data_IF_383565658255
#
_entry.id   IF_383565658255
#
_cell.length_a   1.000
_cell.length_b   1.000
_cell.length_c   1.000
_cell.angle_alpha   90.00
_cell.angle_beta   90.00
_cell.angle_gamma   90.00
#
_symmetry.space_group_name_H-M   'P 1'
#
loop_
_entity.id
_entity.type
_entity.pdbx_description
1 polymer ?
#
# COMPACT_ATOMS: atom_id res chain seq x y z
N UNK A 1 -38.56 54.92 54.01
CA UNK A 1 -38.62 53.90 53.37
C UNK A 1 -39.50 53.69 52.09
N UNK A 2 -38.97 53.84 51.05
CA UNK A 2 -39.62 53.47 49.59
C UNK A 2 -38.10 53.10 48.64
N UNK A 3 -38.19 51.97 48.17
CA UNK A 3 -37.42 51.71 47.04
C UNK A 3 -37.80 51.69 46.05
N UNK A 4 -37.35 52.81 45.01
CA UNK A 4 -37.22 52.52 43.71
C UNK A 4 -36.37 51.42 43.10
N UNK A 5 -37.62 50.52 42.52
CA UNK A 5 -37.50 49.16 41.23
C UNK A 5 -37.22 49.75 40.55
N UNK A 6 -35.88 49.50 39.52
CA UNK A 6 -35.41 49.50 38.21
C UNK A 6 -36.17 49.00 37.21
N UNK A 7 -36.24 49.36 36.33
CA UNK A 7 -37.60 49.04 35.16
C UNK A 7 -36.88 48.30 33.88
N UNK A 8 -36.69 47.03 34.20
CA UNK A 8 -35.77 46.43 33.07
C UNK A 8 -36.60 46.80 31.50
N UNK A 9 -35.65 47.12 30.89
CA UNK A 9 -35.79 47.82 29.38
C UNK A 9 -35.67 46.37 28.17
N UNK A 10 -37.22 45.85 27.71
CA UNK A 10 -37.43 45.01 26.59
C UNK A 10 -36.67 45.40 25.73
N UNK A 11 -35.62 44.95 25.00
CA UNK A 11 -35.11 45.07 23.89
C UNK A 11 -36.18 44.27 22.67
N UNK A 12 -36.59 44.33 21.78
CA UNK A 12 -37.04 44.14 20.67
C UNK A 12 -36.21 43.60 19.72
N UNK A 13 -36.53 42.46 19.43
CA UNK A 13 -35.82 42.06 18.33
C UNK A 13 -35.86 41.86 16.57
N UNK A 14 -35.46 42.78 16.11
CA UNK A 14 -35.54 43.69 14.75
C UNK A 14 -34.10 42.59 13.85
N UNK A 15 -34.39 41.06 13.47
CA UNK A 15 -33.73 40.46 12.69
C UNK A 15 -34.17 39.04 12.72
N UNK A 16 -35.11 39.17 11.80
CA UNK A 16 -35.77 37.67 11.59
C UNK A 16 -36.82 37.49 9.68
N UNK A 17 -36.06 38.84 9.17
CA UNK A 17 -37.15 38.84 7.79
C UNK A 17 -36.38 38.80 6.28
N UNK A 18 -34.99 38.51 6.46
CA UNK A 18 -34.04 38.68 5.40
C UNK A 18 -33.22 36.89 4.83
N UNK A 19 -33.68 36.17 5.82
CA UNK A 19 -33.09 34.59 5.33
C UNK A 19 -34.25 33.84 4.76
N UNK A 20 -35.06 34.07 4.48
CA UNK A 20 -36.26 33.51 3.24
C UNK A 20 -36.06 33.59 2.12
N UNK A 21 -35.73 34.61 1.44
CA UNK A 21 -35.60 34.94 -0.19
C UNK A 21 -34.46 34.51 -0.29
N UNK A 22 -33.22 34.32 0.52
CA UNK A 22 -32.03 33.88 0.27
C UNK A 22 -32.02 32.48 -0.23
N UNK A 23 -32.76 31.23 0.84
CA UNK A 23 -33.14 30.08 0.63
C UNK A 23 -33.81 29.78 -0.66
N UNK A 24 -34.76 30.72 -0.97
CA UNK A 24 -35.51 30.20 -2.14
C UNK A 24 -34.44 30.68 -3.20
N UNK A 25 -33.83 31.65 -3.04
CA UNK A 25 -32.81 31.81 -4.65
C UNK A 25 -32.14 30.80 -4.76
N UNK A 26 -31.64 30.22 -3.61
CA UNK A 26 -30.30 28.93 -3.43
C UNK A 26 -31.04 28.10 -3.98
N UNK A 27 -32.18 27.72 -3.63
CA UNK A 27 -33.01 25.96 -4.02
C UNK A 27 -33.49 26.26 -5.35
N UNK A 28 -33.60 27.32 -6.48
CA UNK A 28 -33.72 27.15 -7.54
C UNK A 28 -32.68 27.25 -8.83
N UNK A 29 -31.48 26.96 -8.23
CA UNK A 29 -30.12 26.63 -8.41
C UNK A 29 -29.64 25.26 -8.33
N UNK A 30 -30.43 24.73 -7.72
CA UNK A 30 -30.07 23.06 -8.07
C UNK A 30 -30.69 22.14 -8.92
N UNK A 31 -29.87 22.40 -10.24
CA UNK A 31 -29.90 21.93 -11.53
C UNK A 31 -29.73 20.15 -10.75
N UNK A 32 -30.68 19.44 -10.69
CA UNK A 32 -31.01 17.93 -10.71
C UNK A 32 -29.34 17.87 -11.82
N UNK A 33 -28.11 17.36 -11.57
CA UNK A 33 -27.30 16.76 -11.65
C UNK A 33 -27.34 15.20 -11.36
N UNK A 34 -28.06 14.42 -12.61
CA UNK A 34 -28.61 12.74 -12.27
C UNK A 34 -26.93 12.99 -11.57
N UNK A 35 -27.19 12.21 -10.50
CA UNK A 35 -25.74 11.39 -9.68
C UNK A 35 -25.72 10.44 -10.45
N UNK A 36 -25.51 9.80 -11.10
CA UNK A 36 -24.69 8.54 -12.03
C UNK A 36 -24.10 7.76 -10.69
N UNK A 37 -24.67 6.36 -10.38
CA UNK A 37 -24.27 5.76 -9.67
C UNK A 37 -22.78 5.45 -9.49
N UNK A 38 -22.28 5.64 -8.05
CA UNK A 38 -20.95 5.27 -7.78
C UNK A 38 -20.75 3.96 -8.04
N UNK A 39 -19.55 3.33 -8.53
CA UNK A 39 -19.41 1.91 -8.67
C UNK A 39 -19.17 1.64 -7.26
N UNK A 40 -19.58 -0.18 -7.20
CA UNK A 40 -19.07 -0.32 -6.02
C UNK A 40 -17.73 -0.65 -5.68
N UNK A 41 -17.83 0.22 -4.33
CA UNK A 41 -16.37 0.44 -4.15
C UNK A 41 -15.26 -0.97 -3.04
N UNK A 42 -15.34 -1.75 -4.05
CA UNK A 42 -14.28 -2.85 -4.00
C UNK A 42 -12.75 -2.74 -3.54
N UNK A 43 -12.31 -1.75 -3.90
CA UNK A 43 -11.43 -0.99 -3.80
C UNK A 43 -10.22 -1.35 -3.23
N UNK A 44 -11.04 -1.00 -1.38
CA UNK A 44 -10.10 -0.96 -0.42
C UNK A 44 -10.05 -2.32 0.39
N UNK A 45 -10.52 -3.44 -0.45
CA UNK A 45 -10.38 -4.70 -0.06
C UNK A 45 -9.63 -5.34 -1.10
N UNK A 46 -9.51 -4.93 -2.10
CA UNK A 46 -7.88 -5.68 -2.97
C UNK A 46 -7.01 -4.56 -3.24
N UNK A 47 -6.97 -3.73 -2.92
CA UNK A 47 -5.84 -2.78 -2.40
C UNK A 47 -5.06 -3.25 -1.56
N UNK A 48 -6.11 -4.05 -0.25
CA UNK A 48 -5.27 -4.83 0.94
C UNK A 48 -4.70 -5.48 1.04
N UNK A 49 -5.41 -6.45 -0.34
CA UNK A 49 -4.97 -7.76 -0.18
C UNK A 49 -3.82 -7.49 -1.71
N UNK A 50 -3.49 -6.62 -2.39
CA UNK A 50 -2.03 -6.53 -3.12
C UNK A 50 -1.41 -6.50 -2.10
N UNK A 51 -1.63 -5.69 -1.08
CA UNK A 51 -0.30 -4.90 -0.07
C UNK A 51 0.07 -6.05 0.85
N UNK A 52 -0.65 -7.07 1.03
CA UNK A 52 -0.53 -8.21 1.73
C UNK A 52 0.65 -8.96 1.05
N UNK A 53 -0.20 -9.57 0.13
CA UNK A 53 0.73 -10.21 -0.79
C UNK A 53 2.21 -10.03 -1.36
N UNK A 54 2.22 -8.43 -1.63
CA UNK A 54 3.25 -7.76 -1.40
C UNK A 54 4.64 -7.92 -0.17
N UNK A 55 4.00 -7.64 0.57
CA UNK A 55 4.57 -7.75 1.88
C UNK A 55 5.14 -9.37 2.52
N UNK A 56 4.30 -10.54 2.13
CA UNK A 56 4.30 -11.61 2.12
C UNK A 56 5.83 -12.01 0.96
N UNK A 57 5.69 -11.54 0.06
CA UNK A 57 6.73 -11.65 -1.03
C UNK A 57 7.90 -11.37 -0.92
N UNK A 58 7.72 -10.17 -0.40
CA UNK A 58 9.10 -9.01 0.48
C UNK A 58 9.16 -9.58 1.98
N UNK A 59 9.02 -10.11 2.42
CA UNK A 59 9.18 -11.08 3.62
C UNK A 59 9.88 -12.27 3.49
N UNK A 60 9.41 -13.48 2.58
CA UNK A 60 10.00 -14.36 2.05
C UNK A 60 11.09 -13.99 1.08
N UNK A 61 11.28 -13.01 0.04
CA UNK A 61 12.72 -12.90 -0.07
C UNK A 61 13.37 -12.41 0.36
N UNK A 62 13.07 -11.51 1.44
CA UNK A 62 14.38 -11.11 2.28
C UNK A 62 14.34 -12.25 3.32
N UNK A 63 13.77 -13.58 3.89
CA UNK A 63 14.08 -14.34 4.21
C UNK A 63 15.27 -15.14 3.95
N UNK A 64 14.68 -15.57 2.48
CA UNK A 64 15.66 -16.51 1.79
C UNK A 64 17.43 -15.68 1.49
N UNK A 65 17.24 -14.21 1.68
CA UNK A 65 18.51 -13.81 1.27
C UNK A 65 19.50 -13.88 2.60
N UNK A 66 18.82 -13.70 3.73
CA UNK A 66 19.11 -13.41 4.91
C UNK A 66 19.43 -14.93 5.65
N UNK A 67 18.57 -16.10 4.83
CA UNK A 67 19.24 -17.57 5.18
C UNK A 67 20.83 -17.79 4.30
N UNK A 68 20.43 -17.48 3.03
CA UNK A 68 21.76 -17.60 2.37
C UNK A 68 23.43 -16.92 2.96
N UNK A 69 23.02 -15.32 3.39
CA UNK A 69 23.81 -14.61 3.63
C UNK A 69 24.41 -14.97 5.37
N UNK A 70 23.90 -15.20 6.32
CA UNK A 70 23.87 -16.02 7.89
C UNK A 70 24.98 -17.09 7.34
N UNK A 71 24.41 -17.91 6.71
CA UNK A 71 24.70 -19.27 6.29
C UNK A 71 26.10 -19.26 6.21
N UNK A 72 26.56 -18.09 5.20
CA UNK A 72 27.72 -17.70 4.47
C UNK A 72 28.91 -16.79 5.47
N UNK A 73 27.97 -16.28 6.14
CA UNK A 73 28.89 -15.42 7.49
C UNK A 73 29.57 -16.56 7.95
N UNK A 74 28.62 -17.30 8.55
CA UNK A 74 28.93 -19.46 9.34
C UNK A 74 29.99 -19.47 9.08
N UNK A 75 29.84 -19.80 7.85
CA UNK A 75 30.93 -20.80 6.83
C UNK A 75 32.51 -20.16 6.58
N UNK A 76 31.95 -19.00 6.50
CA UNK A 76 33.44 -17.94 6.27
C UNK A 76 34.26 -17.86 7.90
N UNK A 77 33.29 -17.75 9.13
CA UNK A 77 33.84 -17.94 9.71
C UNK A 77 34.45 -18.96 10.99
N UNK A 78 33.99 -19.79 10.34
CA UNK A 78 34.03 -21.35 10.77
C UNK A 78 35.54 -21.67 9.34
N UNK A 79 35.71 -21.12 8.57
CA UNK A 79 36.83 -21.37 7.97
C UNK A 79 38.09 -20.10 8.71
N UNK A 80 38.24 -19.08 8.69
CA UNK A 80 38.85 -18.26 9.49
C UNK A 80 39.14 -18.54 10.88
N UNK A 81 38.07 -19.08 11.77
CA UNK A 81 38.46 -19.72 13.33
C UNK A 81 39.08 -21.39 12.98
N UNK A 82 39.86 -21.61 11.73
CA UNK A 82 40.89 -22.72 12.12
C UNK A 82 41.77 -22.45 12.88
N UNK A 83 42.77 -23.46 13.53
CA UNK A 83 44.20 -23.26 14.06
C UNK A 83 44.88 -23.53 12.93
N UNK A 84 45.39 -22.35 12.67
CA UNK A 84 46.72 -21.90 11.61
C UNK A 84 46.14 -21.36 10.25
N UNK A 85 45.05 -20.52 10.34
CA UNK A 85 44.16 -19.90 9.24
C UNK A 85 45.14 -18.35 9.47
N UNK A 86 45.82 -18.42 8.43
CA UNK A 86 46.59 -16.99 8.25
C UNK A 86 46.22 -16.14 7.04
N UNK A 87 45.61 -14.88 6.95
CA UNK A 87 45.23 -13.84 6.24
C UNK A 87 46.06 -13.56 5.01
N UNK A 88 47.14 -13.60 5.36
CA UNK A 88 48.18 -12.88 4.57
C UNK A 88 48.95 -14.31 3.68
N UNK A 89 48.47 -15.30 3.30
CA UNK A 89 48.93 -16.60 2.67
C UNK A 89 47.95 -17.67 3.05
N UNK A 90 46.51 -17.38 2.98
CA UNK A 90 45.65 -18.32 2.58
C UNK A 90 44.21 -17.20 2.00
N UNK A 91 43.78 -17.49 0.89
CA UNK A 91 42.81 -17.00 0.47
C UNK A 91 41.02 -17.65 1.09
N UNK A 92 40.08 -16.64 0.85
CA UNK A 92 39.29 -17.03 1.41
C UNK A 92 38.34 -17.76 0.11
N UNK A 93 37.87 -18.61 -0.20
CA UNK A 93 37.32 -18.88 -1.44
C UNK A 93 35.95 -18.67 -1.63
N UNK A 94 35.47 -17.90 -1.93
CA UNK A 94 34.18 -17.38 -1.84
C UNK A 94 32.83 -17.80 -2.46
N UNK A 95 33.42 -18.31 -3.47
CA UNK A 95 32.51 -19.21 -4.56
C UNK A 95 32.03 -20.55 -3.90
N UNK A 96 32.93 -21.09 -3.29
CA UNK A 96 32.82 -22.61 -2.35
C UNK A 96 31.95 -22.14 -1.54
N UNK A 97 32.08 -21.07 -0.72
CA UNK A 97 31.49 -20.89 0.51
C UNK A 97 30.16 -20.36 0.17
N UNK A 98 29.95 -19.67 -1.22
CA UNK A 98 28.79 -19.09 -1.70
C UNK A 98 27.43 -20.16 -2.13
N UNK A 99 28.21 -21.52 -2.98
CA UNK A 99 27.77 -22.45 -3.38
C UNK A 99 27.12 -23.56 -2.07
N UNK A 100 28.23 -23.72 -1.18
CA UNK A 100 27.70 -23.84 -0.02
C UNK A 100 27.12 -23.61 1.32
N UNK A 101 26.53 -22.58 1.16
CA UNK A 101 25.58 -21.26 2.08
C UNK A 101 24.28 -21.49 1.23
N UNK A 102 24.48 -22.10 -0.34
CA UNK A 102 23.01 -22.47 -1.23
C UNK A 102 22.49 -23.32 -1.21
N UNK A 103 23.29 -24.77 -0.15
CA UNK A 103 23.10 -25.49 -0.32
C UNK A 103 22.68 -26.03 1.43
N UNK A 104 21.74 -25.48 1.79
CA UNK A 104 20.95 -25.40 3.47
C UNK A 104 21.02 -27.10 3.55
N UNK A 105 20.70 -28.27 2.39
CA UNK A 105 20.39 -29.03 2.72
C UNK A 105 21.56 -30.08 3.53
N UNK A 106 22.49 -29.68 2.58
CA UNK A 106 24.01 -30.47 3.41
C UNK A 106 24.64 -29.56 4.65
N UNK A 107 24.34 -28.13 4.08
CA UNK A 107 24.69 -27.38 5.98
C UNK A 107 23.70 -26.75 6.54
N UNK A 108 23.13 -27.23 7.41
CA UNK A 108 21.46 -26.42 7.50
C UNK A 108 22.05 -25.41 8.99
N UNK A 109 21.28 -24.87 9.27
CA UNK A 109 21.77 -23.51 10.27
C UNK A 109 20.69 -24.34 11.50
N UNK A 110 21.42 -23.34 12.89
CA UNK A 110 20.62 -23.90 13.93
C UNK A 110 19.35 -23.55 13.73
N UNK A 111 18.44 -24.30 14.27
CA UNK A 111 16.92 -24.08 13.98
C UNK A 111 16.59 -22.45 15.07
N UNK A 112 17.47 -22.13 16.04
CA UNK A 112 17.27 -21.23 16.75
C UNK A 112 17.58 -20.63 15.72
N UNK A 113 18.29 -19.94 14.94
CA UNK A 113 19.10 -18.79 14.12
C UNK A 113 17.56 -18.81 13.01
N UNK A 114 17.21 -19.82 12.48
CA UNK A 114 16.06 -19.64 11.23
C UNK A 114 14.67 -18.71 12.30
N UNK A 115 14.05 -19.15 13.36
CA UNK A 115 13.08 -18.71 13.87
C UNK A 115 13.81 -17.06 14.51
N UNK A 116 15.27 -16.67 14.48
CA UNK A 116 15.14 -15.34 14.45
C UNK A 116 15.37 -14.50 13.17
N UNK A 117 16.15 -15.17 12.02
CA UNK A 117 16.05 -14.76 10.63
C UNK A 117 14.60 -14.58 10.59
N UNK A 118 13.81 -15.50 11.06
CA UNK A 118 12.19 -15.55 10.31
C UNK A 118 11.50 -14.29 10.93
N UNK A 119 11.57 -13.79 12.45
CA UNK A 119 11.09 -12.34 12.79
C UNK A 119 11.84 -11.37 12.05
N UNK A 120 13.10 -11.32 11.99
CA UNK A 120 13.57 -10.39 10.49
C UNK A 120 13.27 -10.09 9.81
N UNK A 121 13.06 -11.09 8.84
CA UNK A 121 12.61 -11.13 8.08
C UNK A 121 10.80 -10.62 7.66
N UNK A 122 9.75 -11.24 8.44
CA UNK A 122 8.42 -10.93 8.80
C UNK A 122 8.63 -9.28 8.87
N UNK A 123 9.19 -8.70 9.77
CA UNK A 123 9.37 -7.43 10.37
C UNK A 123 10.19 -6.28 8.92
N UNK A 124 11.42 -6.95 8.68
CA UNK A 124 11.93 -6.33 7.86
C UNK A 124 11.02 -5.94 5.87
N UNK A 125 10.26 -7.28 5.87
CA UNK A 125 9.73 -7.52 4.35
C UNK A 125 8.72 -6.51 4.79
N UNK A 126 7.48 -6.93 5.73
CA UNK A 126 6.68 -5.46 6.16
C UNK A 126 7.07 -4.45 5.72
N UNK A 127 8.51 -3.86 6.29
CA UNK A 127 9.08 -2.67 6.53
C UNK A 127 9.18 -2.16 5.00
N UNK A 128 9.42 -3.17 4.34
CA UNK A 128 10.30 -3.02 2.93
C UNK A 128 8.65 -2.55 2.14
N UNK A 129 7.67 -3.43 2.33
CA UNK A 129 6.37 -3.20 1.37
C UNK A 129 5.57 -1.95 1.52
N UNK A 130 5.88 -1.40 2.83
CA UNK A 130 5.49 0.25 3.01
C UNK A 130 6.15 0.95 1.84
N UNK A 131 7.23 0.73 1.59
CA UNK A 131 8.74 1.84 0.87
C UNK A 131 8.04 1.68 -0.63
N UNK A 132 8.05 0.25 -0.83
CA UNK A 132 7.78 0.41 -2.48
C UNK A 132 6.64 1.02 -2.57
N UNK A 133 6.20 1.92 -3.34
CA UNK A 133 5.01 2.94 -3.76
C UNK A 133 4.72 1.87 -4.98
N UNK A 134 3.40 1.41 -5.22
CA UNK A 134 2.68 0.46 -5.73
C UNK A 134 2.12 1.57 -6.49
N UNK A 135 2.22 1.90 -8.22
CA UNK A 135 1.32 2.31 -8.92
C UNK A 135 0.25 0.96 -9.11
N UNK A 136 -0.75 1.13 -8.48
CA UNK A 136 -2.06 1.17 -8.35
C UNK A 136 -2.37 1.64 -9.65
N UNK A 137 -2.69 0.62 -11.00
CA UNK A 137 -3.05 1.47 -12.01
C UNK A 137 -4.44 2.55 -11.42
N UNK A 138 -4.23 3.74 -11.18
CA UNK A 138 -5.40 4.39 -11.39
C UNK A 138 -5.93 4.58 -12.74
N UNK A 139 -6.45 3.59 -13.45
CA UNK A 139 -7.73 3.62 -14.40
C UNK A 139 -8.53 4.88 -13.79
N UNK A 140 -8.38 5.95 -14.68
CA UNK A 140 -8.96 7.44 -14.50
C UNK A 140 -10.42 7.14 -14.03
N UNK A 141 -11.31 6.89 -12.73
CA UNK A 141 -12.17 6.76 -12.30
C UNK A 141 -12.74 7.81 -11.42
N UNK A 142 -12.89 8.87 -12.01
CA UNK A 142 -13.90 9.70 -11.59
C UNK A 142 -14.71 10.34 -13.01
N UNK A 143 -15.22 9.18 -13.96
CA UNK A 143 -16.23 9.56 -15.33
C UNK A 143 -17.02 8.54 -14.62
N UNK A 144 -18.28 9.10 -14.03
CA UNK A 144 -19.86 9.09 -13.38
C UNK A 144 -20.28 8.12 -14.64
N UNK A 145 -20.33 6.73 -14.42
CA UNK A 145 -20.61 5.53 -15.97
C UNK A 145 -22.11 6.25 -15.91
N UNK A 146 -22.88 5.82 -16.68
CA UNK A 146 -24.64 6.05 -17.17
C UNK A 146 -24.70 4.54 -16.31
N UNK A 147 -25.82 4.74 -15.45
CA UNK A 147 -26.65 4.33 -14.71
C UNK A 147 -27.08 2.38 -15.20
N UNK A 148 -26.96 2.46 -16.46
CA UNK A 148 -27.81 1.15 -17.07
C UNK A 148 -26.69 0.04 -16.83
N UNK A 149 -25.18 0.53 -16.65
CA UNK A 149 -24.54 -0.94 -16.34
C UNK A 149 -23.76 -0.78 -15.03
N UNK A 150 -24.29 -1.87 -14.48
CA UNK A 150 -24.10 -1.71 -12.93
C UNK A 150 -22.64 -2.98 -12.70
N UNK A 151 -22.41 -3.43 -13.83
CA UNK A 151 -21.26 -5.12 -13.67
C UNK A 151 -20.45 -4.62 -14.67
N UNK A 152 -19.18 -4.78 -14.18
CA UNK A 152 -17.77 -4.45 -15.07
C UNK A 152 -17.66 -5.30 -16.04
N UNK A 153 -18.15 -6.60 -16.37
CA UNK A 153 -18.66 -7.82 -16.67
C UNK A 153 -19.11 -7.49 -18.25
N UNK A 154 -20.53 -6.48 -17.95
CA UNK A 154 -20.90 -6.16 -18.59
C UNK A 154 -20.30 -4.85 -20.00
N UNK A 155 -19.62 -4.43 -19.03
CA UNK A 155 -18.92 -3.13 -19.94
C UNK A 155 -17.67 -3.85 -20.69
N UNK A 156 -17.33 -4.68 -19.94
CA UNK A 156 -16.17 -5.86 -21.04
C UNK A 156 -16.58 -6.20 -22.84
N UNK A 157 -18.03 -6.40 -22.07
CA UNK A 157 -18.78 -7.52 -22.80
C UNK A 157 -19.37 -6.72 -24.44
N UNK A 158 -19.07 -5.13 -23.98
CA UNK A 158 -20.15 -4.10 -25.20
C UNK A 158 -19.45 -3.02 -25.13
N UNK A 159 -17.93 -3.44 -24.91
CA UNK A 159 -17.29 -2.14 -25.76
C UNK A 159 -15.93 -3.10 -25.28
N UNK A 160 -15.68 -4.12 -26.71
CA UNK A 160 -14.46 -4.90 -26.41
C UNK A 160 -13.00 -3.79 -26.58
N UNK A 161 -12.31 -3.91 -25.95
CA UNK A 161 -10.99 -3.06 -25.50
C UNK A 161 -10.92 -2.50 -27.11
N UNK A 162 -10.63 -1.09 -27.42
CA UNK A 162 -9.86 -0.83 -28.59
C UNK A 162 -8.40 -0.79 -28.16
N UNK A 163 -7.85 -1.52 -29.21
CA UNK A 163 -6.57 -1.69 -29.58
C UNK A 163 -5.36 -0.17 -28.95
N UNK A 164 -5.20 -0.21 -27.84
CA UNK A 164 -4.02 1.10 -27.73
C UNK A 164 -3.07 1.17 -29.01
N UNK A 165 -3.48 2.32 -30.11
CA UNK A 165 -2.75 3.02 -31.12
C UNK A 165 -2.00 3.10 -30.22
N UNK A 166 -0.36 2.39 -30.61
CA UNK A 166 0.70 2.31 -30.42
C UNK A 166 1.43 2.31 -31.33
N UNK A 167 0.54 1.93 -32.62
CA UNK A 167 1.37 2.25 -33.81
C UNK A 167 1.57 3.63 -34.24
N UNK A 168 3.11 3.70 -33.60
CA UNK A 168 3.92 4.69 -34.22
C UNK A 168 4.12 4.03 -35.74
N UNK A 169 3.43 5.37 -36.68
CA UNK A 169 3.58 5.03 -37.96
C UNK A 169 5.01 5.17 -38.23
N UNK A 170 6.00 4.17 -38.30
CA UNK A 170 7.16 4.19 -39.19
C UNK A 170 6.63 3.92 -40.45
N UNK A 171 7.05 4.71 -41.25
CA UNK A 171 7.05 5.34 -42.95
C UNK A 171 7.13 3.81 -43.96
#
# INVERSE_FOLDING_TARGET
MKVRKVKKVKRTSLIKRTGSFFKQVFLSLRKETIDGANLPDNREEHQKDIRLFVAVISSVALFIVLVIFVNAGRLTFQTISRPGFNFLTQKIDDEKIFAQAINIAKYPLPFKWLIAILAISFFGGFGLSKRLKFATKDVAYGQKGDERFTTEKELEKQYPIIPDHDERGDE
#
